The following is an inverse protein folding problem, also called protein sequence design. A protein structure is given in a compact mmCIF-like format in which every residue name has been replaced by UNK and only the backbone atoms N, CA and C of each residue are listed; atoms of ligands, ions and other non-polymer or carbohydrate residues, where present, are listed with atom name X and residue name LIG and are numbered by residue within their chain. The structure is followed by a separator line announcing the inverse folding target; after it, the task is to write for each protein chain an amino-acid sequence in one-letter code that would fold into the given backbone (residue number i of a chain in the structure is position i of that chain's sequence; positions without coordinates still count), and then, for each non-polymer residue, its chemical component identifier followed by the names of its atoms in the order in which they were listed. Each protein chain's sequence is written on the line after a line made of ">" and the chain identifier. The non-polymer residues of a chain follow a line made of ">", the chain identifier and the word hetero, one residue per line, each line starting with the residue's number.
data_IF_976202139875
#
_entry.id   IF_976202139875
#
_cell.length_a   1.000
_cell.length_b   1.000
_cell.length_c   1.000
_cell.angle_alpha   90.00
_cell.angle_beta   90.00
_cell.angle_gamma   90.00
#
_symmetry.space_group_name_H-M   'P 1'
#
loop_
_entity.id
_entity.type
_entity.pdbx_description
1 polymer ?
#
# COMPACT_ATOMS: atom_id res chain seq x y z
N UNK A 1 -23.27 2.12 -2.50
CA UNK A 1 -22.65 1.64 -1.36
C UNK A 1 -21.55 2.20 -1.38
N UNK A 2 -21.05 2.80 -0.26
CA UNK A 2 -19.96 3.68 -0.17
C UNK A 2 -19.21 2.12 1.01
N UNK A 3 -17.96 1.67 0.31
CA UNK A 3 -17.49 0.65 1.41
C UNK A 3 -17.21 1.13 2.94
N UNK A 4 -18.28 0.18 3.63
CA UNK A 4 -17.97 0.84 5.24
C UNK A 4 -16.23 0.11 5.51
N UNK A 5 -15.64 1.13 5.66
CA UNK A 5 -14.28 0.74 5.81
C UNK A 5 -14.35 0.36 7.00
N UNK A 6 -13.84 -0.86 7.65
CA UNK A 6 -13.69 -1.05 8.99
C UNK A 6 -12.90 -0.47 9.87
N UNK A 7 -13.78 -0.98 11.03
CA UNK A 7 -12.61 0.65 11.48
C UNK A 7 -11.70 -0.53 12.66
N UNK A 8 -10.34 0.03 12.19
CA UNK A 8 -9.86 -1.11 12.17
C UNK A 8 -8.90 -1.24 14.00
N UNK A 9 -8.94 0.04 14.81
CA UNK A 9 -9.01 0.22 16.03
C UNK A 9 -9.75 -0.70 17.05
N UNK A 10 -10.59 -1.00 16.65
CA UNK A 10 -11.67 -2.28 17.25
C UNK A 10 -10.61 -3.44 17.17
N UNK A 11 -9.48 -3.94 16.25
CA UNK A 11 -9.19 -5.09 16.04
C UNK A 11 -7.74 -4.35 16.87
N UNK A 12 -7.53 -3.71 17.41
CA UNK A 12 -6.34 -3.45 17.80
C UNK A 12 -5.00 -3.12 16.86
N UNK A 13 -5.82 -2.65 16.07
CA UNK A 13 -4.69 -2.44 14.69
C UNK A 13 -4.87 -0.67 14.17
N UNK A 14 -3.32 -0.10 14.23
CA UNK A 14 -3.31 1.21 13.91
C UNK A 14 -3.55 1.65 12.43
N UNK A 15 -4.56 2.56 12.07
CA UNK A 15 -4.87 3.28 10.60
C UNK A 15 -3.27 3.64 9.81
N UNK A 16 -3.06 3.00 9.01
CA UNK A 16 -2.00 3.58 7.97
C UNK A 16 -2.40 5.25 7.21
N UNK A 17 -3.34 5.71 7.22
CA UNK A 17 -3.47 6.89 6.66
C UNK A 17 -3.05 6.93 5.37
N UNK A 18 -3.22 5.53 3.98
CA UNK A 18 -3.00 6.06 2.95
C UNK A 18 -3.94 5.29 2.33
N UNK A 19 -4.36 5.78 1.22
CA UNK A 19 -5.35 5.32 0.04
C UNK A 19 -5.16 3.73 -0.11
N UNK A 20 -3.86 3.13 0.04
CA UNK A 20 -3.74 2.13 -0.39
C UNK A 20 -3.22 0.96 0.81
N UNK A 21 -2.78 1.54 1.84
CA UNK A 21 -2.68 0.62 3.12
C UNK A 21 -3.79 1.53 4.20
N UNK A 22 -4.25 0.59 4.32
CA UNK A 22 -5.16 0.05 5.73
C UNK A 22 -5.04 0.23 6.89
N UNK A 23 -4.42 -0.61 7.68
CA UNK A 23 -3.05 -0.14 8.77
C UNK A 23 -1.45 -0.45 8.37
N UNK A 24 -0.86 -0.44 9.86
CA UNK A 24 -0.05 -0.35 10.41
C UNK A 24 0.52 -1.34 11.83
N UNK A 25 1.22 -2.42 11.59
CA UNK A 25 1.98 -3.07 12.75
C UNK A 25 3.22 -2.93 12.77
N UNK A 26 3.56 -2.56 14.45
CA UNK A 26 4.54 -2.44 14.99
C UNK A 26 5.63 -3.60 15.06
N UNK A 27 6.36 -3.99 15.09
CA UNK A 27 6.56 -5.24 15.81
C UNK A 27 7.64 -5.35 16.75
N UNK A 28 7.53 -6.27 18.18
CA UNK A 28 8.01 -5.69 19.57
C UNK A 28 9.32 -6.17 19.67
N UNK A 29 9.81 -7.26 18.45
CA UNK A 29 10.93 -7.79 18.44
C UNK A 29 12.39 -7.59 17.83
N UNK A 30 12.12 -6.59 16.86
CA UNK A 30 13.18 -6.27 15.81
C UNK A 30 12.54 -4.65 15.02
N UNK A 31 12.27 -3.83 15.45
CA UNK A 31 11.68 -2.45 15.39
C UNK A 31 11.47 -1.71 13.60
N UNK A 32 10.69 -3.34 12.93
CA UNK A 32 10.18 -3.45 11.80
C UNK A 32 8.59 -3.18 12.06
N UNK A 33 8.42 -2.04 10.65
CA UNK A 33 6.68 -1.79 10.71
C UNK A 33 6.36 -2.22 9.58
N UNK A 34 5.24 -2.98 9.71
CA UNK A 34 4.00 -3.95 8.36
C UNK A 34 3.24 -3.07 7.85
N UNK A 35 2.82 -2.11 6.82
CA UNK A 35 1.84 -1.76 6.35
C UNK A 35 1.24 -2.76 5.38
N UNK A 36 -0.14 -2.60 5.47
CA UNK A 36 -0.96 -4.01 5.30
C UNK A 36 -2.05 -3.22 4.39
N UNK A 37 -2.79 -3.76 3.64
CA UNK A 37 -3.42 -3.24 2.52
C UNK A 37 -4.39 -4.06 1.39
N UNK A 38 -5.48 -3.70 1.23
CA UNK A 38 -6.08 -4.18 -0.17
C UNK A 38 -6.26 -3.67 -1.22
N UNK A 39 -5.61 -4.20 -2.87
CA UNK A 39 -5.72 -3.61 -3.97
C UNK A 39 -7.06 -4.06 -4.69
N UNK A 40 -7.74 -3.61 -5.16
CA UNK A 40 -8.79 -4.07 -6.14
C UNK A 40 -9.59 -2.33 -6.68
N UNK A 41 -10.21 -3.41 -7.80
CA UNK A 41 -10.87 -2.19 -8.73
C UNK A 41 -12.17 -2.06 -7.94
N UNK A 42 -12.44 -2.71 -7.11
CA UNK A 42 -13.77 -1.86 -6.48
C UNK A 42 -13.34 -0.92 -5.70
N UNK A 43 -11.83 -0.78 -4.82
CA UNK A 43 -12.20 0.23 -4.20
C UNK A 43 -10.86 1.25 -4.51
N UNK A 44 -10.53 0.69 -5.91
CA UNK A 44 -9.39 1.67 -6.64
C UNK A 44 -9.47 1.58 -7.87
N UNK A 45 -10.78 2.38 -8.64
CA UNK A 45 -11.08 2.38 -10.01
C UNK A 45 -10.04 2.32 -11.21
N UNK A 46 -9.25 3.40 -10.32
CA UNK A 46 -8.47 4.22 -11.02
C UNK A 46 -6.86 2.97 -11.98
N UNK A 47 -7.23 1.85 -10.65
CA UNK A 47 -5.89 0.68 -11.15
C UNK A 47 -6.23 0.26 -12.59
N UNK A 48 -7.18 0.34 -12.81
CA UNK A 48 -7.63 -0.41 -14.27
C UNK A 48 -7.18 0.70 -15.68
N UNK A 49 -6.63 1.94 -15.40
CA UNK A 49 -6.06 2.59 -15.89
C UNK A 49 -4.84 2.46 -16.19
N UNK A 50 -4.13 1.54 -15.69
CA UNK A 50 -2.80 1.05 -15.70
C UNK A 50 -2.87 -0.20 -16.55
N UNK A 51 -3.26 -0.22 -17.89
CA UNK A 51 -2.92 -1.30 -18.55
C UNK A 51 -1.66 -1.77 -19.16
N UNK A 52 -1.14 -2.49 -19.41
CA UNK A 52 -0.04 -3.22 -20.07
C UNK A 52 -0.15 -4.29 -20.69
N UNK A 53 0.21 -4.08 -22.11
CA UNK A 53 -0.41 -5.73 -22.51
C UNK A 53 -1.43 -6.34 -22.89
N UNK A 54 -2.81 -5.45 -22.50
CA UNK A 54 -4.08 -6.23 -21.53
C UNK A 54 -4.27 -6.63 -20.16
N UNK A 55 -2.95 -7.09 -19.66
CA UNK A 55 -2.52 -6.86 -17.92
C UNK A 55 -3.13 -5.80 -17.12
N UNK A 56 -3.75 -5.49 -16.37
CA UNK A 56 -4.05 -4.62 -15.63
C UNK A 56 -2.73 -5.06 -13.72
N UNK A 57 -1.65 -3.84 -14.31
CA UNK A 57 -0.59 -4.13 -13.23
C UNK A 57 -0.70 -3.00 -12.49
N UNK A 58 -0.08 -3.26 -11.12
CA UNK A 58 0.04 -1.91 -10.16
C UNK A 58 1.28 -1.01 -10.58
N UNK A 59 0.83 0.19 -11.01
CA UNK A 59 1.96 1.06 -11.23
C UNK A 59 3.70 1.40 -10.44
N UNK A 60 4.46 1.40 -11.68
CA UNK A 60 5.46 1.72 -10.73
C UNK A 60 5.64 2.41 -9.63
N UNK A 61 5.16 3.95 -10.04
CA UNK A 61 4.75 5.04 -9.15
C UNK A 61 3.83 5.09 -7.74
N UNK A 62 2.88 3.78 -7.86
CA UNK A 62 2.36 3.20 -6.55
C UNK A 62 3.20 2.52 -5.69
N UNK A 63 4.03 1.57 -6.18
CA UNK A 63 5.32 1.48 -5.25
C UNK A 63 6.61 2.54 -4.32
N UNK A 64 6.48 3.14 -5.59
CA UNK A 64 7.44 4.77 -5.04
C UNK A 64 6.65 5.51 -4.16
N UNK A 65 5.22 5.73 -3.98
CA UNK A 65 4.24 5.90 -2.57
C UNK A 65 4.41 5.62 -1.44
N UNK A 66 3.96 3.89 -1.46
CA UNK A 66 4.38 3.16 -0.53
C UNK A 66 5.70 3.31 0.31
N UNK A 67 6.55 3.14 -0.50
CA UNK A 67 7.95 3.10 0.25
C UNK A 67 8.44 4.52 1.00
N UNK A 68 8.10 5.59 -0.06
CA UNK A 68 8.05 7.30 0.94
C UNK A 68 7.12 6.82 1.81
N UNK A 69 5.79 6.70 1.77
CA UNK A 69 4.99 6.44 2.94
C UNK A 69 5.57 5.61 4.26
N UNK A 70 6.02 4.52 3.82
CA UNK A 70 6.96 3.81 5.00
C UNK A 70 7.99 4.37 5.66
N UNK A 71 8.85 5.41 4.79
CA UNK A 71 9.78 5.90 5.09
C UNK A 71 9.19 6.96 5.78
N UNK A 72 8.77 7.63 5.50
CA UNK A 72 8.04 8.95 6.29
C UNK A 72 7.32 8.72 8.07
N UNK A 73 6.73 7.58 7.57
CA UNK A 73 6.02 7.09 8.86
C UNK A 73 7.61 6.08 9.94
N UNK A 74 8.31 5.82 9.30
CA UNK A 74 9.87 5.23 9.73
C UNK A 74 11.21 6.72 10.15
N UNK A 75 10.47 7.79 9.49
CA UNK A 75 11.88 8.86 9.85
C UNK A 75 12.86 8.80 8.99
N UNK A 76 12.50 7.99 7.81
CA UNK A 76 13.63 7.89 6.54
C UNK A 76 13.22 8.10 5.17
N UNK A 77 12.56 9.53 5.18
CA UNK A 77 11.66 10.42 3.73
C UNK A 77 12.09 9.78 3.30
N UNK A 78 13.76 9.97 2.50
CA UNK A 78 14.86 9.60 1.16
C UNK A 78 14.29 7.89 0.89
N UNK A 79 14.13 7.98 -0.47
CA UNK A 79 13.64 6.68 -1.54
C UNK A 79 15.68 6.84 -2.75
N UNK A 80 16.90 6.19 -2.07
CA UNK A 80 18.04 6.30 -2.85
C UNK A 80 17.73 5.49 -4.13
N UNK A 81 17.28 4.45 -3.86
CA UNK A 81 16.88 3.51 -5.38
C UNK A 81 15.66 2.17 -4.88
N UNK A 82 15.03 1.86 -5.56
CA UNK A 82 14.17 1.03 -6.16
C UNK A 82 13.96 0.04 -6.98
N UNK A 83 14.10 -0.98 -7.19
CA UNK A 83 14.31 -2.00 -7.99
C UNK A 83 13.01 -3.15 -8.01
N UNK A 84 12.30 -2.71 -8.92
CA UNK A 84 10.89 -3.29 -9.20
C UNK A 84 11.38 -4.87 -9.47
N UNK A 85 11.45 -6.17 -9.06
CA UNK A 85 12.09 -7.14 -9.49
C UNK A 85 10.98 -7.75 -10.54
N UNK A 86 9.44 -8.13 -9.95
CA UNK A 86 8.20 -8.66 -10.37
C UNK A 86 7.05 -7.84 -10.49
N UNK A 87 6.30 -7.50 -11.75
CA UNK A 87 5.21 -6.47 -11.61
C UNK A 87 4.11 -7.16 -10.80
N UNK A 88 3.11 -6.59 -10.55
CA UNK A 88 1.64 -7.52 -9.38
C UNK A 88 0.45 -6.80 -10.25
N UNK A 89 0.57 -8.10 -10.39
CA UNK A 89 -1.00 -7.99 -11.38
C UNK A 89 -2.11 -7.91 -10.43
N UNK A 90 -3.24 -6.97 -10.89
CA UNK A 90 -4.49 -6.52 -10.12
C UNK A 90 -5.54 -7.61 -10.61
N UNK A 91 -6.10 -8.63 -10.05
CA UNK A 91 -7.35 -9.42 -10.18
C UNK A 91 -8.50 -8.75 -10.10
#
# INVERSE_FOLDING_TARGET
>A
DTPTQANLTTAGLTPANHPLLAATIQHPDNHTTTFTGTLSLRTHPWLADHTVTGTILLPGTAYIDLALHAGHHTNHPHLTELTLQTPLTIP
#
